data_IF_199556033503
#
_entry.id   IF_199556033503
#
_cell.length_a   1.000
_cell.length_b   1.000
_cell.length_c   1.000
_cell.angle_alpha   90.00
_cell.angle_beta   90.00
_cell.angle_gamma   90.00
#
_symmetry.space_group_name_H-M   'P 1'
#
loop_
_entity.id
_entity.type
_entity.pdbx_description
1 polymer ?
#
# COMPACT_ATOMS: atom_id res chain seq x y z
N UNK A 1 12.66 -26.27 -10.90
CA UNK A 1 12.09 -25.35 -11.52
C UNK A 1 11.07 -24.01 -10.46
N UNK A 2 11.51 -23.91 -9.10
CA UNK A 2 11.72 -23.16 -7.94
C UNK A 2 11.66 -22.08 -8.00
N UNK A 3 12.59 -21.53 -8.58
CA UNK A 3 13.47 -20.23 -8.58
C UNK A 3 12.59 -19.03 -9.02
N UNK A 4 12.20 -19.21 -10.14
CA UNK A 4 10.98 -18.07 -10.89
C UNK A 4 9.88 -17.39 -9.75
N UNK A 5 8.80 -18.44 -9.05
CA UNK A 5 7.87 -17.63 -8.22
C UNK A 5 8.25 -16.55 -7.31
N UNK A 6 9.36 -16.97 -6.54
CA UNK A 6 9.86 -16.27 -5.08
C UNK A 6 9.89 -15.27 -5.55
N UNK A 7 10.62 -14.55 -6.79
CA UNK A 7 11.15 -13.41 -7.07
C UNK A 7 10.44 -12.30 -7.88
N UNK A 8 9.13 -12.84 -7.90
CA UNK A 8 7.50 -11.73 -8.56
C UNK A 8 6.95 -11.42 -7.41
N UNK A 9 6.51 -12.46 -6.37
CA UNK A 9 5.74 -12.10 -5.28
C UNK A 9 6.04 -10.82 -4.37
N UNK A 10 7.59 -10.08 -4.40
CA UNK A 10 7.50 -8.82 -3.60
C UNK A 10 7.59 -7.82 -4.44
N UNK A 11 7.25 -7.58 -5.85
CA UNK A 11 6.93 -7.07 -7.24
C UNK A 11 5.38 -6.89 -6.87
N UNK A 12 5.07 -8.13 -6.95
CA UNK A 12 3.44 -7.88 -7.17
C UNK A 12 2.70 -7.52 -5.70
N UNK A 13 3.76 -7.65 -4.95
CA UNK A 13 3.19 -6.43 -3.24
C UNK A 13 3.32 -5.41 -3.26
N UNK A 14 4.22 -4.66 -4.24
CA UNK A 14 4.20 -3.07 -4.12
C UNK A 14 3.95 -2.69 -5.01
N UNK A 15 2.91 -3.75 -6.22
CA UNK A 15 2.54 -2.89 -7.25
C UNK A 15 0.97 -2.54 -6.63
N UNK A 16 0.49 -3.58 -5.69
CA UNK A 16 -0.85 -3.69 -4.83
C UNK A 16 -0.10 -2.71 -3.94
N UNK A 17 0.41 -2.41 -3.37
CA UNK A 17 0.69 -1.06 -2.42
C UNK A 17 0.39 0.13 -2.71
N UNK A 18 0.58 0.35 -3.64
CA UNK A 18 0.41 1.86 -4.88
C UNK A 18 -0.72 1.62 -5.23
N UNK A 19 -1.46 0.52 -5.70
CA UNK A 19 -2.71 0.60 -6.00
C UNK A 19 -3.58 0.90 -4.92
N UNK A 20 -3.12 0.52 -3.70
CA UNK A 20 -4.41 0.66 -2.34
C UNK A 20 -3.96 2.09 -1.43
N UNK A 21 -2.46 2.27 -1.84
CA UNK A 21 -2.38 3.97 -1.18
C UNK A 21 -3.03 4.78 -1.91
N UNK A 22 -3.15 4.72 -3.49
CA UNK A 22 -4.26 5.76 -4.08
C UNK A 22 -5.34 5.35 -3.76
N UNK A 23 -5.94 4.26 -3.71
CA UNK A 23 -7.83 4.28 -3.58
C UNK A 23 -7.82 5.10 -1.83
N UNK A 24 -6.85 4.82 -0.94
CA UNK A 24 -6.64 4.93 0.66
C UNK A 24 -6.64 7.08 0.39
N UNK A 25 -5.99 7.49 -0.77
CA UNK A 25 -6.02 8.53 -0.60
C UNK A 25 -7.63 9.36 -1.39
N UNK A 26 -8.17 8.48 -2.30
CA UNK A 26 -9.36 8.94 -2.82
C UNK A 26 -10.47 8.55 -1.78
N UNK A 27 -10.53 7.65 -1.32
CA UNK A 27 -11.04 7.88 0.31
C UNK A 27 -10.94 8.90 1.20
N UNK A 28 -9.74 9.29 1.41
CA UNK A 28 -9.57 10.84 2.34
C UNK A 28 -10.34 12.03 1.80
N UNK A 29 -9.94 12.15 0.22
CA UNK A 29 -10.57 12.90 -0.62
C UNK A 29 -11.93 13.18 -0.50
N UNK A 30 -12.36 12.52 -0.23
CA UNK A 30 -14.11 12.14 -0.67
C UNK A 30 -14.64 12.09 0.87
N UNK A 31 -14.01 11.84 1.77
CA UNK A 31 -14.11 11.81 3.30
C UNK A 31 -14.47 13.71 3.73
N UNK A 32 -13.01 14.49 2.98
CA UNK A 32 -12.69 15.85 3.42
C UNK A 32 -14.25 16.45 3.00
N UNK A 33 -14.52 15.86 1.39
CA UNK A 33 -15.90 16.60 0.50
C UNK A 33 -16.68 16.41 1.23
N UNK A 34 -17.19 15.15 2.01
CA UNK A 34 -18.56 15.04 2.92
C UNK A 34 -18.64 16.10 3.91
N UNK A 35 -17.38 16.38 4.57
CA UNK A 35 -17.73 17.14 5.57
C UNK A 35 -17.79 18.32 4.75
N UNK A 36 -17.36 18.98 4.13
CA UNK A 36 -18.02 20.39 3.72
C UNK A 36 -18.89 20.18 2.70
N UNK A 37 -19.71 19.34 2.44
CA UNK A 37 -21.07 19.04 2.24
C UNK A 37 -22.30 19.02 3.31
N UNK A 38 -21.67 18.44 3.97
CA UNK A 38 -22.63 18.24 5.61
C UNK A 38 -22.42 19.75 6.06
N UNK A 39 -21.51 20.40 5.97
CA UNK A 39 -21.58 21.98 6.67
C UNK A 39 -22.32 22.70 5.43
N UNK A 40 -22.32 22.52 4.30
CA UNK A 40 -23.42 23.74 3.82
C UNK A 40 -24.69 22.93 3.52
N UNK A 41 -24.98 22.14 3.41
CA UNK A 41 -26.31 21.15 3.27
C UNK A 41 -27.00 20.24 4.20
N UNK A 42 -27.36 20.37 4.94
CA UNK A 42 -28.14 19.57 6.34
C UNK A 42 -29.16 18.41 5.17
N UNK A 43 -27.85 17.58 5.36
CA UNK A 43 -28.45 16.32 4.78
C UNK A 43 -28.65 15.07 5.59
N UNK A 44 -29.97 15.09 5.59
CA UNK A 44 -30.96 13.90 6.35
C UNK A 44 -30.19 12.80 6.21
N UNK A 45 -30.14 11.83 7.48
CA UNK A 45 -29.84 10.92 7.79
C UNK A 45 -29.99 9.19 6.64
N UNK A 46 -28.60 8.91 6.20
CA UNK A 46 -29.10 7.72 5.32
C UNK A 46 -30.20 6.82 5.94
N UNK A 47 -31.52 6.28 5.81
CA UNK A 47 -32.06 5.66 6.42
C UNK A 47 -31.54 4.00 5.87
N UNK A 48 -30.41 3.66 6.81
CA UNK A 48 -30.03 2.36 6.81
C UNK A 48 -31.06 1.14 6.90
N UNK A 49 -32.06 0.53 5.85
CA UNK A 49 -32.40 -0.82 6.67
C UNK A 49 -32.02 -1.67 7.29
N UNK A 50 -32.31 -2.24 8.59
CA UNK A 50 -31.83 -3.31 9.68
C UNK A 50 -31.46 -4.82 8.53
N UNK A 51 -31.81 -4.81 7.07
CA UNK A 51 -31.53 -5.88 6.65
C UNK A 51 -30.16 -5.56 5.86
N UNK A 52 -29.99 -4.12 5.46
CA UNK A 52 -28.82 -3.99 5.09
C UNK A 52 -27.58 -3.83 6.08
N UNK A 53 -27.78 -3.76 7.22
CA UNK A 53 -26.86 -3.51 8.67
C UNK A 53 -27.10 -5.70 8.60
N UNK A 54 -27.54 -6.17 8.51
CA UNK A 54 -27.51 -7.75 8.70
C UNK A 54 -26.51 -7.92 7.69
N UNK A 55 -27.19 -8.11 6.61
CA UNK A 55 -25.96 -8.59 5.30
C UNK A 55 -24.49 -7.88 5.62
N UNK A 56 -24.19 -6.65 5.74
CA UNK A 56 -22.60 -5.99 6.09
C UNK A 56 -22.48 -6.19 7.66
N UNK A 57 -23.50 -7.25 8.62
CA UNK A 57 -22.55 -7.80 9.74
C UNK A 57 -21.91 -9.19 9.07
N UNK A 58 -22.35 -10.01 8.37
CA UNK A 58 -22.01 -11.30 7.59
C UNK A 58 -20.87 -11.30 6.87
N UNK A 59 -20.75 -10.43 6.20
CA UNK A 59 -20.08 -9.39 5.63
C UNK A 59 -18.76 -9.78 6.23
N UNK A 60 -18.78 -9.13 7.36
CA UNK A 60 -17.41 -8.74 8.23
C UNK A 60 -17.19 -10.32 9.15
N UNK A 61 -18.06 -10.95 9.49
CA UNK A 61 -18.04 -12.28 9.83
C UNK A 61 -17.39 -12.98 8.67
N UNK A 62 -17.38 -13.37 7.80
CA UNK A 62 -16.76 -13.77 6.69
C UNK A 62 -15.25 -13.48 6.63
N UNK A 63 -15.05 -12.41 6.28
CA UNK A 63 -14.06 -12.04 6.47
C UNK A 63 -12.98 -12.23 7.84
N UNK A 64 -13.30 -12.68 8.53
CA UNK A 64 -12.55 -12.33 9.73
C UNK A 64 -12.43 -14.10 9.83
N UNK A 65 -13.42 -14.97 9.59
CA UNK A 65 -13.17 -16.08 9.31
C UNK A 65 -12.20 -16.48 8.69
N UNK A 66 -11.70 -15.90 7.18
CA UNK A 66 -11.02 -15.64 6.31
C UNK A 66 -9.39 -15.18 7.20
N UNK A 67 -9.10 -14.26 7.73
CA UNK A 67 -8.44 -13.66 8.10
C UNK A 67 -7.69 -14.40 9.62
N UNK A 68 -8.70 -15.34 10.07
CA UNK A 68 -8.00 -16.59 11.14
C UNK A 68 -7.64 -17.91 10.18
N UNK A 69 -7.77 -17.92 9.36
CA UNK A 69 -7.46 -19.01 8.18
C UNK A 69 -6.31 -18.49 7.65
N UNK A 70 -5.62 -17.14 7.50
CA UNK A 70 -4.51 -16.82 6.91
C UNK A 70 -3.73 -16.36 7.68
N UNK A 71 -3.82 -16.07 9.31
CA UNK A 71 -3.25 -16.54 10.16
C UNK A 71 -2.67 -17.55 10.49
N UNK A 72 -3.76 -19.10 10.41
CA UNK A 72 -3.54 -20.59 11.22
C UNK A 72 -2.42 -21.15 10.06
N UNK A 73 -2.94 -20.54 9.00
CA UNK A 73 -2.11 -21.49 7.45
C UNK A 73 -1.16 -21.07 7.08
N UNK A 74 -0.88 -19.87 6.81
CA UNK A 74 -0.54 -18.63 5.74
C UNK A 74 0.65 -18.33 6.03
N UNK A 75 1.79 -18.36 5.34
CA UNK A 75 3.14 -18.08 5.09
C UNK A 75 3.63 -17.45 4.10
N UNK A 76 4.43 -16.49 3.69
CA UNK A 76 4.47 -15.35 3.02
C UNK A 76 4.34 -14.58 2.59
N UNK A 77 5.20 -13.73 1.42
CA UNK A 77 4.55 -12.22 1.53
C UNK A 77 3.91 -11.57 1.00
N UNK A 78 3.15 -12.69 -0.05
CA UNK A 78 1.69 -12.31 -0.67
C UNK A 78 0.25 -12.61 0.23
N UNK A 79 0.52 -13.92 1.47
CA UNK A 79 -0.30 -14.09 2.82
C UNK A 79 -0.21 -12.61 3.57
N UNK A 80 1.26 -12.20 3.90
CA UNK A 80 1.23 -11.06 5.08
C UNK A 80 0.36 -9.59 4.12
N UNK A 81 0.64 -9.90 3.36
CA UNK A 81 -0.11 -8.66 2.30
C UNK A 81 -1.41 -9.43 1.82
N UNK A 82 -2.52 -10.12 1.96
CA UNK A 82 -3.26 -10.77 2.45
C UNK A 82 -4.17 -10.71 3.87
N UNK A 83 -3.60 -10.70 4.64
CA UNK A 83 -3.85 -10.16 5.95
C UNK A 83 -3.82 -9.29 5.97
N UNK A 84 -3.30 -8.25 6.13
CA UNK A 84 -2.89 -6.95 6.06
C UNK A 84 -4.35 -6.28 5.75
N UNK A 85 -4.49 -6.41 3.83
CA UNK A 85 -5.90 -6.48 3.35
C UNK A 85 -7.22 -6.19 4.57
N UNK A 86 -7.25 -7.56 4.40
CA UNK A 86 -8.54 -8.52 5.05
C UNK A 86 -8.61 -7.34 6.81
N UNK A 87 -7.33 -7.07 7.27
CA UNK A 87 -7.63 -6.41 8.64
C UNK A 87 -8.13 -4.99 8.25
N UNK A 88 -7.52 -4.38 7.29
CA UNK A 88 -7.83 -3.34 6.91
C UNK A 88 -9.31 -2.81 6.35
N UNK A 89 -10.34 -4.39 5.63
CA UNK A 89 -11.64 -4.29 4.95
C UNK A 89 -12.96 -4.26 6.54
N UNK A 90 -11.86 -5.45 7.72
CA UNK A 90 -12.78 -5.67 8.48
C UNK A 90 -12.82 -3.95 9.47
N UNK A 91 -11.74 -3.44 9.99
CA UNK A 91 -11.54 -1.82 10.37
C UNK A 91 -12.28 -1.11 9.34
N UNK A 92 -12.92 -0.82 8.27
CA UNK A 92 -13.36 -0.58 7.35
C UNK A 92 -14.65 -0.72 7.53
N UNK A 93 -15.49 -1.99 7.48
CA UNK A 93 -16.39 -2.25 7.30
C UNK A 93 -17.18 -2.56 8.73
N UNK A 94 -16.51 -2.33 9.75
CA UNK A 94 -16.91 -2.32 11.63
C UNK A 94 -17.08 -1.05 11.63
N UNK A 95 -15.99 -0.36 11.31
CA UNK A 95 -16.31 1.64 11.24
C UNK A 95 -17.72 2.14 10.38
N UNK A 96 -18.13 1.63 9.62
CA UNK A 96 -19.15 2.20 8.51
C UNK A 96 -20.47 1.37 9.48
N UNK A 97 -20.30 0.43 10.24
CA UNK A 97 -21.40 0.00 10.92
C UNK A 97 -21.89 0.47 12.11
N UNK A 98 -20.63 1.34 12.80
CA UNK A 98 -20.61 1.92 13.88
C UNK A 98 -20.92 2.92 14.15
N UNK A 99 -20.46 4.06 12.56
CA UNK A 99 -20.88 5.49 12.19
C UNK A 99 -22.31 5.09 11.44
N UNK A 100 -22.75 4.19 10.74
CA UNK A 100 -23.88 4.19 10.56
C UNK A 100 -25.26 3.89 10.91
N UNK A 101 -24.80 2.97 12.04
CA UNK A 101 -25.53 2.52 13.08
C UNK A 101 -25.94 3.40 14.42
N UNK A 102 -24.68 4.13 14.93
CA UNK A 102 -24.83 5.10 15.49
C UNK A 102 -25.78 6.31 15.11
N UNK A 103 -25.77 6.15 13.77
CA UNK A 103 -25.95 7.54 13.04
C UNK A 103 -27.85 7.24 13.30
N UNK A 104 -28.12 6.36 13.14
CA UNK A 104 -29.57 5.94 12.99
C UNK A 104 -30.19 5.41 14.23
N UNK A 105 -29.49 5.67 15.35
CA UNK A 105 -29.85 5.30 16.73
C UNK A 105 -29.63 6.65 17.96
N UNK A 106 -28.65 7.53 17.30
CA UNK A 106 -28.28 8.59 17.75
C UNK A 106 -28.77 10.42 17.38
N UNK A 107 -29.73 9.81 16.25
CA UNK A 107 -30.21 11.07 15.48
C UNK A 107 -30.55 12.44 16.53
N UNK A 108 -30.87 12.27 17.92
CA UNK A 108 -31.10 13.04 18.78
C UNK A 108 -29.53 14.27 19.25
N UNK A 109 -28.56 13.55 19.02
CA UNK A 109 -27.64 14.75 18.99
C UNK A 109 -26.73 15.07 18.06
N UNK A 110 -27.07 16.45 16.90
CA UNK A 110 -26.42 17.55 16.70
C UNK A 110 -24.79 16.93 16.24
N UNK A 111 -23.97 17.11 17.11
CA UNK A 111 -22.84 16.75 17.08
C UNK A 111 -22.14 16.02 16.44
N UNK A 112 -22.79 14.42 16.33
CA UNK A 112 -22.13 13.56 16.08
C UNK A 112 -22.33 12.98 15.00
N UNK A 113 -22.95 14.26 13.57
CA UNK A 113 -22.86 14.16 12.15
C UNK A 113 -21.80 14.37 12.04
N UNK A 114 -20.50 14.47 12.37
CA UNK A 114 -19.01 15.25 12.03
C UNK A 114 -18.90 13.84 12.33
N UNK A 115 -18.87 12.71 13.19
CA UNK A 115 -18.09 11.40 13.64
C UNK A 115 -18.03 10.44 12.73
N UNK A 116 -18.76 10.71 12.14
CA UNK A 116 -18.68 9.71 10.43
C UNK A 116 -17.34 10.23 9.52
N UNK A 117 -17.20 11.10 9.13
CA UNK A 117 -16.50 11.81 8.23
C UNK A 117 -14.96 12.25 8.53
N UNK A 118 -14.75 12.18 10.40
CA UNK A 118 -13.51 12.20 11.00
C UNK A 118 -13.09 10.73 11.52
N UNK A 119 -14.02 9.68 11.56
CA UNK A 119 -13.88 8.24 11.59
C UNK A 119 -13.49 7.81 10.03
N UNK A 120 -13.93 8.05 8.87
CA UNK A 120 -13.63 8.10 7.33
C UNK A 120 -12.05 8.20 7.45
N UNK A 121 -11.69 9.58 7.99
CA UNK A 121 -10.74 10.49 7.55
C UNK A 121 -9.32 9.76 8.74
N UNK A 122 -9.74 9.10 9.67
CA UNK A 122 -8.71 8.75 10.77
C UNK A 122 -8.18 6.98 9.87
N UNK A 123 -9.32 6.13 9.55
CA UNK A 123 -9.10 4.67 8.73
C UNK A 123 -8.68 5.50 7.82
N UNK A 124 -8.96 5.73 7.08
CA UNK A 124 -8.47 6.23 5.73
C UNK A 124 -7.23 6.14 6.09
N UNK A 125 -6.60 7.15 6.69
CA UNK A 125 -5.13 7.63 6.98
C UNK A 125 -4.33 6.47 7.80
N UNK A 126 -5.18 5.65 8.58
CA UNK A 126 -4.27 4.09 9.29
C UNK A 126 -4.41 3.07 7.99
N UNK A 127 -4.99 3.19 6.90
CA UNK A 127 -4.64 2.01 5.69
C UNK A 127 -3.68 2.57 4.68
N UNK A 128 -3.66 4.31 4.55
CA UNK A 128 -2.80 4.78 3.75
C UNK A 128 -1.38 4.50 4.42
N UNK A 129 -1.18 4.48 5.55
CA UNK A 129 0.07 4.17 6.24
C UNK A 129 0.54 2.59 6.16
N UNK A 130 -0.43 1.80 6.77
CA UNK A 130 -0.41 0.28 6.91
C UNK A 130 0.47 -0.22 5.36
N UNK A 131 -0.36 0.15 4.35
CA UNK A 131 0.17 0.23 2.75
C UNK A 131 1.28 0.84 2.52
N UNK A 132 1.47 1.52 2.83
CA UNK A 132 2.76 2.19 2.60
C UNK A 132 3.88 1.88 3.37
N UNK A 133 4.26 1.24 4.60
CA UNK A 133 5.10 0.73 5.67
C UNK A 133 5.29 -0.57 4.93
N UNK A 134 4.37 -1.46 4.46
CA UNK A 134 4.24 -2.97 3.66
C UNK A 134 5.07 -2.65 3.02
N UNK A 135 4.67 -1.69 1.38
CA UNK A 135 5.18 -1.42 0.15
C UNK A 135 6.73 -1.16 0.49
N UNK A 136 6.91 0.08 1.12
CA UNK A 136 8.72 0.29 1.80
C UNK A 136 9.02 -0.43 2.02
N UNK A 137 8.64 -1.61 3.12
CA UNK A 137 9.94 -2.64 3.58
C UNK A 137 9.81 -3.10 2.19
N UNK A 138 8.97 -3.90 1.54
CA UNK A 138 9.23 -4.72 0.41
C UNK A 138 10.29 -4.09 -0.76
N UNK A 139 9.68 -2.93 -1.12
CA UNK A 139 10.76 -2.05 -1.70
C UNK A 139 12.18 -1.86 -1.56
N UNK A 140 12.71 -1.63 -0.49
CA UNK A 140 14.12 -1.75 0.36
C UNK A 140 14.59 -3.12 0.36
N UNK A 141 14.10 -4.21 0.32
CA UNK A 141 14.39 -5.53 0.34
C UNK A 141 15.05 -5.67 -0.97
N UNK A 142 14.19 -5.41 -1.74
CA UNK A 142 14.15 -5.77 -3.26
C UNK A 142 15.57 -4.41 -3.77
N UNK A 143 15.50 -3.48 -3.39
CA UNK A 143 16.71 -2.16 -3.81
C UNK A 143 17.90 -3.26 -3.27
N UNK A 144 18.04 -3.77 -1.95
CA UNK A 144 19.31 -4.08 -1.16
C UNK A 144 19.84 -4.77 -1.96
N UNK A 145 18.77 -6.23 -2.38
CA UNK A 145 19.31 -7.51 -3.44
C UNK A 145 19.67 -7.36 -4.81
N UNK A 146 18.68 -6.42 -5.34
CA UNK A 146 19.14 -5.99 -7.22
C UNK A 146 20.07 -5.14 -7.41
N UNK A 147 20.10 -3.63 -6.67
CA UNK A 147 21.04 -2.91 -7.36
C UNK A 147 22.56 -2.91 -7.57
N UNK A 148 23.11 -3.82 -6.17
CA UNK A 148 24.44 -4.51 -6.14
C UNK A 148 24.57 -5.16 -7.66
N UNK A 149 23.30 -6.08 -7.79
CA UNK A 149 23.51 -7.39 -9.02
C UNK A 149 23.50 -6.52 -10.03
N UNK A 150 22.42 -5.66 -10.53
CA UNK A 150 22.79 -4.82 -11.93
C UNK A 150 24.02 -3.66 -11.95
N UNK A 151 23.87 -3.49 -10.81
CA UNK A 151 25.45 -2.50 -10.79
C UNK A 151 26.65 -3.08 -11.50
N UNK A 152 27.06 -4.44 -10.50
CA UNK A 152 28.04 -5.32 -10.62
C UNK A 152 27.96 -5.94 -12.75
N UNK A 153 26.59 -6.26 -12.90
CA UNK A 153 26.68 -6.59 -14.51
C UNK A 153 26.51 -5.80 -15.28
N UNK A 154 25.93 -4.48 -14.80
CA UNK A 154 26.39 -3.63 -16.00
C UNK A 154 28.09 -2.92 -16.16
N UNK A 155 28.25 -2.85 -14.92
CA UNK A 155 29.90 -2.46 -15.04
C UNK A 155 31.22 -3.96 -15.13
N UNK A 156 30.48 -4.96 -15.64
CA UNK A 156 31.25 -5.89 -15.95
C UNK A 156 31.07 -5.90 -17.49
N UNK A 157 29.96 -5.33 -18.12
CA UNK A 157 29.39 -5.14 -19.46
C UNK A 157 30.30 -4.12 -20.25
N UNK A 158 29.85 -3.14 -18.98
CA UNK A 158 31.31 -1.83 -19.72
C UNK A 158 32.53 -1.97 -19.60
N UNK A 159 32.69 -3.03 -18.82
CA UNK A 159 34.33 -3.32 -18.64
C UNK A 159 35.09 -4.02 -19.89
N UNK A 160 34.27 -4.95 -20.67
CA UNK A 160 33.59 -5.55 -21.25
C UNK A 160 34.01 -4.88 -22.49
N UNK A 161 33.03 -4.01 -22.70
CA UNK A 161 32.92 -3.50 -24.27
C UNK A 161 33.78 -2.39 -24.12
N UNK A 162 34.38 -1.83 -23.13
CA UNK A 162 36.13 -1.27 -22.87
C UNK A 162 36.96 -1.84 -23.59
N UNK A 163 37.14 -2.91 -22.78
CA UNK A 163 38.29 -3.70 -23.28
C UNK A 163 37.72 -4.18 -24.83
N UNK A 164 36.84 -4.47 -25.51
CA UNK A 164 36.63 -4.61 -26.80
C UNK A 164 37.11 -3.68 -27.56
N UNK A 165 36.65 -2.67 -26.87
CA UNK A 165 36.90 -1.39 -28.37
C UNK A 165 38.62 -1.04 -27.73
N UNK A 166 39.17 -1.42 -29.00
CA UNK A 166 40.63 -0.97 -28.97
C UNK A 166 40.62 0.51 -29.86
N UNK A 167 40.02 1.36 -29.63
CA UNK A 167 40.10 2.51 -29.65
C UNK A 167 40.03 4.20 -29.16
N UNK A 168 41.08 4.60 -27.96
CA UNK A 168 41.33 5.36 -27.76
C UNK A 168 40.50 6.30 -27.94
N UNK A 169 40.14 6.93 -28.99
CA UNK A 169 39.65 8.15 -29.15
C UNK A 169 37.80 8.32 -29.15
N UNK A 170 37.16 7.35 -28.01
CA UNK A 170 35.90 7.19 -27.99
C UNK A 170 35.16 7.79 -26.84
N UNK A 171 34.59 8.89 -27.30
CA UNK A 171 33.16 9.64 -26.63
C UNK A 171 33.32 8.51 -25.30
N UNK A 172 33.07 7.70 -25.21
CA UNK A 172 32.70 6.60 -24.75
C UNK A 172 33.38 6.34 -23.48
N UNK A 173 34.71 6.04 -23.72
CA UNK A 173 36.03 6.31 -22.94
C UNK A 173 35.84 7.41 -21.84
N UNK A 174 36.05 8.22 -21.88
CA UNK A 174 35.50 9.52 -20.91
C UNK A 174 34.48 9.49 -20.24
N UNK A 175 32.99 8.71 -20.79
CA UNK A 175 31.89 8.82 -20.26
C UNK A 175 31.65 7.51 -19.09
N UNK A 176 32.83 6.83 -19.47
CA UNK A 176 33.31 5.40 -18.08
C UNK A 176 33.74 5.77 -17.06
N UNK A 177 34.75 6.66 -17.59
CA UNK A 177 35.76 7.10 -16.52
C UNK A 177 35.01 8.30 -15.75
N UNK A 178 34.28 9.09 -16.30
CA UNK A 178 33.33 10.18 -15.66
C UNK A 178 32.55 9.22 -14.39
N UNK A 179 31.59 8.13 -14.92
CA UNK A 179 31.00 7.70 -13.92
C UNK A 179 31.67 6.78 -12.98
N UNK A 180 32.81 6.18 -12.79
CA UNK A 180 33.29 5.62 -12.26
C UNK A 180 33.88 6.64 -11.22
N UNK A 181 34.40 7.85 -11.70
CA UNK A 181 34.83 9.01 -10.71
C UNK A 181 33.60 9.57 -10.16
N UNK A 182 32.60 9.44 -10.20
CA UNK A 182 31.43 9.77 -9.34
C UNK A 182 30.64 8.55 -8.36
N UNK A 183 30.77 7.61 -8.99
CA UNK A 183 30.51 6.52 -7.93
C UNK A 183 31.20 5.96 -6.64
N UNK A 184 31.93 6.56 -6.20
CA UNK A 184 31.98 6.47 -4.84
C UNK A 184 30.96 6.61 -3.86
N UNK A 185 30.12 5.88 -3.98
CA UNK A 185 29.20 5.65 -2.86
C UNK A 185 29.57 4.43 -1.88
N UNK A 186 29.51 4.67 -0.93
CA UNK A 186 30.17 3.21 0.15
C UNK A 186 28.90 2.85 0.75
N UNK A 187 29.18 1.52 -0.29
CA UNK A 187 27.78 0.64 0.00
C UNK A 187 28.02 -0.01 1.41
N UNK A 188 29.26 0.07 2.45
CA UNK A 188 29.29 -0.33 3.41
C UNK A 188 28.08 0.69 4.55
N UNK A 189 28.08 1.90 4.70
CA UNK A 189 26.85 2.19 5.20
C UNK A 189 25.51 2.73 4.95
N UNK A 190 24.99 1.45 4.94
CA UNK A 190 23.34 1.01 4.85
C UNK A 190 23.08 -0.22 5.12
#
# INVERSE_FOLDING_TARGET
MMARRTRLEPLAVIVLSVFMGSISIQLLAESVQAIVRMSQNNQEAPNVSDLALGIMASVIVTKLILWIICIKFGGGMAIDALKTDQRNDILTNAASILFSGLAGRLQQYENLKYLDPVGAILIGSYILWSWYQLGAGKLTILTKYYFPFIYKTFNRVSLCLALRSRRPDSSYFEFISWIHMHTNLDVHAL
#
